data_IF_968514200595
#
_entry.id   IF_968514200595
#
_cell.length_a   1.000
_cell.length_b   1.000
_cell.length_c   1.000
_cell.angle_alpha   90.00
_cell.angle_beta   90.00
_cell.angle_gamma   90.00
#
_symmetry.space_group_name_H-M   'P 1'
#
loop_
_entity.id
_entity.type
_entity.pdbx_description
1 polymer ?
#
# COMPACT_ATOMS: atom_id res chain seq x y z
N UNK A 1 37.70 -53.08 9.93
CA UNK A 1 39.28 -52.53 9.90
C UNK A 1 39.19 -50.66 10.02
N UNK A 2 40.07 -50.45 11.02
CA UNK A 2 41.50 -49.33 11.38
C UNK A 2 39.97 -48.41 10.97
N UNK A 3 39.72 -47.61 12.11
CA UNK A 3 40.30 -46.83 13.40
C UNK A 3 41.60 -45.72 12.61
N UNK A 4 41.30 -44.55 12.72
CA UNK A 4 42.54 -43.48 13.17
C UNK A 4 42.03 -41.68 13.85
N UNK A 5 41.65 -42.03 14.98
CA UNK A 5 42.84 -40.77 15.60
C UNK A 5 42.68 -39.58 15.09
N UNK A 6 43.15 -38.27 16.24
CA UNK A 6 42.85 -38.50 17.56
C UNK A 6 43.54 -36.57 17.51
N UNK A 7 42.68 -36.00 18.69
CA UNK A 7 43.05 -34.62 19.89
C UNK A 7 44.28 -33.43 18.66
N UNK A 8 43.83 -32.52 18.74
CA UNK A 8 44.73 -31.22 18.87
C UNK A 8 43.58 -30.15 19.69
N UNK A 9 43.91 -30.02 21.17
CA UNK A 9 43.74 -28.53 22.22
C UNK A 9 43.25 -27.55 21.01
N UNK A 10 41.95 -27.29 22.09
CA UNK A 10 42.80 -26.57 23.46
C UNK A 10 42.94 -24.96 23.73
N UNK A 11 42.73 -24.43 23.50
CA UNK A 11 43.05 -23.07 23.94
C UNK A 11 42.37 -21.55 23.69
N UNK A 12 41.59 -21.04 24.46
CA UNK A 12 41.38 -19.81 24.43
C UNK A 12 40.10 -19.50 25.47
N UNK A 13 40.28 -19.62 26.65
CA UNK A 13 38.91 -19.41 27.56
C UNK A 13 40.17 -18.91 29.04
N UNK A 14 40.67 -17.44 29.06
CA UNK A 14 41.05 -16.33 29.78
C UNK A 14 41.55 -15.13 29.14
N UNK A 15 40.79 -13.88 29.23
CA UNK A 15 40.51 -13.30 30.79
C UNK A 15 39.73 -12.53 30.36
N UNK A 16 38.45 -12.17 31.07
CA UNK A 16 38.25 -10.80 31.42
C UNK A 16 36.95 -10.72 32.28
N UNK A 17 37.11 -10.89 33.92
CA UNK A 17 36.70 -10.89 34.92
C UNK A 17 38.12 -10.36 35.66
N UNK A 18 38.31 -8.78 35.88
CA UNK A 18 38.99 -8.44 36.77
C UNK A 18 38.93 -6.96 36.10
N UNK A 19 38.06 -5.95 37.06
CA UNK A 19 38.35 -4.71 37.00
C UNK A 19 36.86 -3.54 37.05
N UNK A 20 36.35 -4.21 37.97
CA UNK A 20 35.39 -3.25 38.95
C UNK A 20 36.21 -2.75 39.86
N UNK A 21 36.24 -1.72 40.17
CA UNK A 21 36.71 -0.93 41.58
C UNK A 21 38.21 0.20 41.07
N UNK A 22 38.43 1.45 40.54
CA UNK A 22 39.27 1.73 41.25
C UNK A 22 39.06 3.35 39.61
N UNK A 23 39.22 4.40 40.53
CA UNK A 23 38.66 6.27 39.51
C UNK A 23 37.31 6.24 39.75
N UNK A 24 36.56 6.73 41.02
CA UNK A 24 36.60 8.35 41.53
C UNK A 24 37.78 8.61 42.02
N UNK A 25 38.23 10.13 40.89
CA UNK A 25 38.56 11.55 41.64
C UNK A 25 39.44 11.87 40.22
N UNK A 26 39.23 13.32 40.31
CA UNK A 26 40.01 13.89 39.19
C UNK A 26 39.23 14.42 38.06
N UNK A 27 38.33 15.33 37.84
CA UNK A 27 37.94 16.33 37.44
C UNK A 27 37.51 17.19 37.68
N UNK A 28 37.45 17.58 38.39
CA UNK A 28 36.79 19.12 38.70
C UNK A 28 37.65 19.99 39.05
N UNK A 29 37.81 21.15 38.11
CA UNK A 29 38.47 22.09 38.06
C UNK A 29 38.67 22.86 36.97
N UNK A 30 37.73 23.97 36.50
CA UNK A 30 37.87 25.19 35.21
C UNK A 30 37.05 25.44 34.39
N UNK A 31 35.72 26.10 34.49
CA UNK A 31 35.84 27.33 34.04
C UNK A 31 34.36 27.97 34.43
N UNK A 32 34.30 29.01 35.25
CA UNK A 32 33.66 29.99 35.94
C UNK A 32 33.25 30.98 34.94
N UNK A 33 32.78 31.67 34.74
CA UNK A 33 31.83 32.88 34.12
C UNK A 33 30.43 32.81 33.09
N UNK A 34 29.42 33.70 33.81
CA UNK A 34 28.92 34.48 34.57
C UNK A 34 26.96 34.14 34.58
N UNK A 35 26.77 34.17 35.66
CA UNK A 35 24.89 35.13 35.86
C UNK A 35 24.99 34.14 37.22
N UNK A 36 24.72 34.86 38.22
CA UNK A 36 23.64 35.16 39.00
C UNK A 36 22.49 35.06 38.85
N UNK A 37 21.35 33.79 39.97
CA UNK A 37 21.29 34.59 41.23
C UNK A 37 20.60 33.20 42.07
N UNK A 38 20.91 32.97 43.50
CA UNK A 38 20.78 32.35 44.17
C UNK A 38 19.07 32.16 44.11
N UNK A 39 18.55 30.75 44.66
CA UNK A 39 18.05 30.49 45.73
C UNK A 39 17.45 29.26 46.31
N UNK A 40 18.49 28.86 47.46
CA UNK A 40 18.77 27.58 48.39
C UNK A 40 17.19 27.40 49.16
N UNK A 41 16.84 26.23 49.03
CA UNK A 41 15.68 25.64 49.91
C UNK A 41 15.87 23.77 50.46
N UNK A 42 17.46 24.32 50.95
CA UNK A 42 17.51 22.34 51.71
C UNK A 42 16.03 22.92 52.77
N UNK A 43 15.41 21.76 52.88
CA UNK A 43 14.29 21.56 54.17
C UNK A 43 14.17 20.02 54.12
N UNK A 44 14.66 19.24 54.81
CA UNK A 44 14.55 18.06 55.39
C UNK A 44 13.32 18.03 56.25
N UNK A 45 11.69 17.44 55.60
CA UNK A 45 10.91 18.22 56.28
C UNK A 45 10.18 16.48 56.47
N UNK A 46 9.68 16.28 57.81
CA UNK A 46 8.88 14.87 57.75
C UNK A 46 7.58 14.44 57.06
N UNK A 47 7.35 13.38 56.50
CA UNK A 47 6.01 12.80 55.71
C UNK A 47 4.77 13.38 56.19
N UNK A 48 4.02 14.56 56.39
CA UNK A 48 2.56 14.53 56.85
C UNK A 48 2.08 14.68 54.94
N UNK A 49 1.21 14.48 55.35
CA UNK A 49 0.16 14.29 53.57
C UNK A 49 -0.43 15.40 53.39
N UNK A 50 -0.26 16.98 53.80
CA UNK A 50 -0.16 18.04 53.44
C UNK A 50 0.29 19.65 53.47
N UNK A 51 1.30 18.83 52.85
CA UNK A 51 2.74 20.48 52.66
C UNK A 51 2.65 20.62 51.51
N UNK A 52 2.68 21.79 51.54
CA UNK A 52 2.50 22.85 50.28
C UNK A 52 3.91 22.30 49.14
N UNK A 53 4.49 21.94 49.44
CA UNK A 53 5.87 21.28 48.72
C UNK A 53 5.90 19.79 47.63
N UNK A 54 4.72 19.20 48.57
CA UNK A 54 4.54 17.92 47.80
C UNK A 54 3.75 18.65 46.98
N UNK A 55 2.21 19.53 47.04
CA UNK A 55 1.68 19.45 45.78
C UNK A 55 2.05 20.36 44.39
N UNK A 56 3.63 20.85 45.01
CA UNK A 56 4.66 21.64 44.36
C UNK A 56 5.08 20.42 43.28
N UNK A 57 5.47 19.70 44.26
CA UNK A 57 6.34 18.33 43.76
C UNK A 57 5.75 17.95 42.68
N UNK A 58 4.05 17.46 43.04
CA UNK A 58 3.26 16.72 42.03
C UNK A 58 2.93 17.63 41.11
N UNK A 59 2.85 18.74 40.98
CA UNK A 59 2.87 19.85 40.30
C UNK A 59 4.05 19.50 39.19
N UNK A 60 5.36 19.77 39.58
CA UNK A 60 6.63 19.99 39.00
C UNK A 60 6.72 18.07 38.25
N UNK A 61 6.32 17.51 38.59
CA UNK A 61 6.44 16.38 38.09
C UNK A 61 5.35 15.96 36.74
N UNK A 62 3.89 16.63 37.23
CA UNK A 62 2.76 16.15 36.43
C UNK A 62 3.15 17.14 35.05
N UNK A 63 3.85 18.10 35.12
CA UNK A 63 4.70 19.38 34.23
C UNK A 63 5.45 18.70 33.65
N UNK A 64 6.42 17.94 34.25
CA UNK A 64 7.72 17.34 34.13
C UNK A 64 7.36 16.03 32.89
N UNK A 65 6.01 15.32 33.32
CA UNK A 65 5.49 14.11 32.30
C UNK A 65 4.38 14.78 31.57
N UNK A 66 4.19 15.75 31.49
CA UNK A 66 3.15 16.21 30.31
C UNK A 66 3.58 15.90 29.33
N UNK A 67 2.86 14.99 28.89
CA UNK A 67 3.78 14.16 27.13
C UNK A 67 4.27 13.03 27.40
N UNK A 68 4.43 12.17 28.22
CA UNK A 68 4.75 11.01 28.92
C UNK A 68 3.73 9.79 28.70
N UNK A 69 3.99 8.84 27.33
CA UNK A 69 3.03 7.56 27.26
C UNK A 69 2.55 7.39 28.84
N UNK A 70 1.49 7.19 29.08
CA UNK A 70 1.26 6.11 30.12
C UNK A 70 1.92 4.86 30.21
N UNK A 71 1.87 4.47 31.31
CA UNK A 71 2.73 3.28 31.96
C UNK A 71 1.48 2.06 31.24
N UNK A 72 1.93 1.21 30.85
CA UNK A 72 0.65 0.14 30.60
C UNK A 72 0.15 -0.62 31.48
N UNK A 73 0.77 -0.76 32.88
CA UNK A 73 -0.38 -1.13 33.84
C UNK A 73 -1.57 -0.22 34.59
N UNK A 74 -1.69 1.57 33.84
CA UNK A 74 -2.55 2.13 34.04
C UNK A 74 -3.54 2.13 32.67
N UNK A 75 -3.06 1.29 31.71
CA UNK A 75 -3.92 1.52 30.14
C UNK A 75 -5.03 0.33 31.06
N UNK A 76 -5.90 0.36 30.03
CA UNK A 76 -6.97 -0.61 29.61
C UNK A 76 -6.27 -1.68 29.01
N UNK A 77 -7.36 -2.85 29.09
CA UNK A 77 -6.62 -4.23 28.38
C UNK A 77 -6.77 -3.58 26.98
N UNK A 78 -7.65 -3.36 26.22
CA UNK A 78 -7.93 -3.24 24.77
C UNK A 78 -6.39 -2.14 24.28
N UNK A 79 -6.41 -1.30 25.01
CA UNK A 79 -5.54 -0.37 25.05
C UNK A 79 -3.83 -0.82 25.17
N UNK A 80 -4.07 -2.02 26.63
CA UNK A 80 -2.44 -2.65 26.24
C UNK A 80 -2.29 -3.32 24.84
N UNK A 81 -3.23 -4.35 25.17
CA UNK A 81 -3.04 -5.05 23.41
C UNK A 81 -3.20 -4.47 22.49
N UNK A 82 -3.36 -3.76 21.89
CA UNK A 82 -3.05 -2.68 20.75
C UNK A 82 -1.83 -1.02 21.20
N UNK A 83 -1.27 -1.41 21.95
CA UNK A 83 -0.33 -0.35 22.50
C UNK A 83 1.53 -1.35 22.20
N UNK A 84 1.73 -1.04 21.05
CA UNK A 84 3.21 -2.03 20.08
C UNK A 84 3.71 -1.88 21.83
N UNK A 85 4.30 -0.55 22.60
CA UNK A 85 5.07 -0.51 23.50
C UNK A 85 4.53 -1.39 24.85
N UNK A 86 3.94 -2.29 24.82
CA UNK A 86 3.22 -2.96 25.53
C UNK A 86 3.64 -4.49 25.87
N UNK A 87 4.03 -4.72 25.01
CA UNK A 87 4.54 -5.96 24.30
C UNK A 87 3.98 -6.84 23.36
N UNK A 88 3.60 -8.13 23.57
CA UNK A 88 3.19 -9.17 22.89
C UNK A 88 1.41 -8.93 23.37
N UNK A 89 0.51 -9.31 22.66
CA UNK A 89 -0.68 -9.80 23.22
C UNK A 89 -0.88 -10.83 23.57
N UNK A 90 -1.31 -10.67 24.76
CA UNK A 90 -1.52 -12.27 25.16
C UNK A 90 -3.04 -12.70 25.41
N UNK A 91 -3.43 -13.90 24.93
CA UNK A 91 -4.88 -14.26 24.23
C UNK A 91 -5.78 -14.22 25.57
N UNK A 92 -7.05 -13.78 25.85
CA UNK A 92 -7.70 -13.70 27.03
C UNK A 92 -7.57 -12.69 27.85
N UNK A 93 -6.60 -11.70 27.73
CA UNK A 93 -5.77 -10.43 28.46
C UNK A 93 -7.55 -9.12 28.23
N UNK A 94 -8.47 -9.14 26.94
CA UNK A 94 -9.32 -8.15 26.93
C UNK A 94 -10.15 -8.61 27.88
N UNK A 95 -10.61 -7.21 28.66
CA UNK A 95 -12.14 -7.72 29.44
C UNK A 95 -13.04 -6.97 28.29
N UNK A 96 -14.62 -7.45 28.42
CA UNK A 96 -15.39 -6.94 27.66
C UNK A 96 -15.61 -5.29 27.88
N UNK A 97 -15.78 -5.37 29.12
CA UNK A 97 -16.00 -4.23 29.70
C UNK A 97 -15.20 -2.98 29.07
N UNK A 98 -13.83 -3.33 28.59
CA UNK A 98 -13.05 -2.23 28.45
C UNK A 98 -13.46 -1.99 26.82
N UNK A 99 -13.84 -2.99 26.32
CA UNK A 99 -14.15 -2.50 24.52
C UNK A 99 -14.97 -0.88 24.02
N UNK A 100 -15.84 -1.16 24.99
CA UNK A 100 -16.82 -0.08 24.96
C UNK A 100 -16.05 1.40 25.00
N UNK A 101 -15.17 1.52 26.19
CA UNK A 101 -14.37 2.56 27.00
C UNK A 101 -13.06 2.29 26.44
N UNK A 102 -13.03 1.83 25.56
CA UNK A 102 -11.31 1.60 24.62
C UNK A 102 -10.42 2.92 25.08
N UNK A 103 -10.80 4.00 25.21
CA UNK A 103 -9.95 5.02 25.07
C UNK A 103 -9.25 5.44 23.89
N UNK A 104 -9.76 4.81 23.04
CA UNK A 104 -9.16 4.79 21.33
C UNK A 104 -10.16 6.19 20.85
N UNK A 105 -9.67 7.16 20.54
CA UNK A 105 -10.34 7.97 19.52
C UNK A 105 -10.91 7.43 17.94
N UNK A 106 -10.83 6.25 18.40
CA UNK A 106 -10.84 5.24 17.12
C UNK A 106 -11.35 3.71 17.59
N UNK A 107 -12.07 3.40 16.19
CA UNK A 107 -12.83 1.64 16.62
C UNK A 107 -11.62 0.60 17.13
N UNK A 108 -11.61 -0.12 18.39
CA UNK A 108 -10.27 -1.21 18.42
C UNK A 108 -10.07 -1.42 17.66
N UNK A 109 -11.66 -2.10 16.40
CA UNK A 109 -11.01 -3.09 15.27
C UNK A 109 -9.99 -2.53 14.02
N UNK A 110 -10.71 -1.29 13.90
CA UNK A 110 -9.92 -0.60 13.32
C UNK A 110 -8.11 -0.88 13.49
N UNK A 111 -8.19 -0.57 14.79
CA UNK A 111 -6.47 -0.05 15.29
C UNK A 111 -6.25 -1.79 14.80
N UNK A 112 -7.00 -2.90 15.62
CA UNK A 112 -6.22 -4.20 15.06
C UNK A 112 -5.74 -4.76 13.72
N UNK A 113 -6.80 -3.93 12.80
CA UNK A 113 -6.89 -4.37 11.59
C UNK A 113 -6.01 -3.77 10.62
N UNK A 114 -5.83 -2.78 10.95
CA UNK A 114 -4.46 -1.48 10.11
C UNK A 114 -2.91 -2.22 10.31
N UNK A 115 -2.43 -3.24 11.39
CA UNK A 115 -1.42 -3.46 11.49
C UNK A 115 -1.25 -5.19 11.76
N UNK A 116 -0.51 -5.73 11.18
CA UNK A 116 -0.44 -7.54 10.78
C UNK A 116 0.20 -7.71 12.58
N UNK A 117 0.56 -6.67 13.34
CA UNK A 117 1.43 -7.14 14.55
C UNK A 117 -0.09 -7.51 15.77
N UNK A 118 -0.96 -6.84 15.22
CA UNK A 118 -2.35 -6.51 16.06
C UNK A 118 -2.97 -7.43 15.72
N UNK A 119 -3.15 -8.45 14.47
CA UNK A 119 -4.10 -9.23 13.82
C UNK A 119 -4.67 -10.48 15.02
N UNK A 120 -3.70 -11.23 16.07
CA UNK A 120 -4.10 -11.44 16.57
C UNK A 120 -4.97 -11.20 17.54
N UNK A 121 -5.46 -9.95 17.73
CA UNK A 121 -6.03 -9.42 19.65
C UNK A 121 -7.66 -9.46 18.50
N UNK A 122 -7.87 -9.01 16.76
CA UNK A 122 -8.99 -9.44 16.41
C UNK A 122 -10.17 -10.60 16.72
N UNK A 123 -9.64 -11.46 16.89
CA UNK A 123 -10.20 -12.95 17.34
C UNK A 123 -11.03 -12.69 18.78
N UNK A 124 -10.33 -11.91 19.47
CA UNK A 124 -10.88 -12.06 20.94
C UNK A 124 -11.86 -10.32 21.39
N UNK A 125 -10.94 -9.65 20.14
CA UNK A 125 -12.41 -8.33 20.29
C UNK A 125 -13.88 -8.67 19.69
N UNK A 126 -13.93 -9.62 18.37
CA UNK A 126 -14.47 -9.95 17.67
C UNK A 126 -15.28 -11.12 18.80
N UNK A 127 -14.86 -11.89 19.39
CA UNK A 127 -15.46 -12.70 20.35
C UNK A 127 -16.14 -12.16 21.19
N UNK A 128 -15.64 -10.76 22.49
CA UNK A 128 -16.00 -9.87 23.07
C UNK A 128 -16.81 -9.15 22.75
N UNK A 129 -17.43 -9.07 21.35
CA UNK A 129 -18.71 -8.53 21.38
C UNK A 129 -18.25 -6.99 20.74
N UNK A 130 -16.50 -6.51 20.11
CA UNK A 130 -16.52 -5.22 19.80
C UNK A 130 -17.32 -5.50 18.01
N UNK A 131 -18.01 -4.17 18.00
CA UNK A 131 -19.25 -3.97 16.96
C UNK A 131 -18.92 -3.53 15.94
N UNK A 132 -18.47 -3.80 14.58
CA UNK A 132 -18.27 -2.87 13.69
C UNK A 132 -19.32 -1.51 13.65
N UNK A 133 -20.43 -1.48 14.08
CA UNK A 133 -21.34 -0.39 13.74
C UNK A 133 -20.90 1.03 14.53
N UNK A 134 -19.52 1.02 15.36
CA UNK A 134 -19.05 2.09 16.33
C UNK A 134 -17.53 2.09 15.68
N UNK A 135 -17.26 1.70 14.27
CA UNK A 135 -16.12 2.23 13.03
C UNK A 135 -17.05 2.66 12.31
N UNK A 136 -16.04 4.11 12.35
CA UNK A 136 -16.62 4.81 11.63
C UNK A 136 -16.56 4.74 9.66
N UNK A 137 -15.52 3.69 9.84
CA UNK A 137 -15.21 3.26 8.66
C UNK A 137 -15.50 1.58 8.37
N UNK A 138 -15.29 0.52 7.48
CA UNK A 138 -14.36 -0.75 7.30
C UNK A 138 -13.43 -1.06 7.88
N UNK A 139 -13.19 -1.90 9.02
CA UNK A 139 -11.84 -2.02 9.49
C UNK A 139 -11.08 -2.44 8.82
N UNK A 140 -11.31 -3.39 7.11
CA UNK A 140 -10.43 -3.53 5.93
C UNK A 140 -10.15 -2.47 5.35
N UNK A 141 -11.52 -1.57 4.64
CA UNK A 141 -10.56 -0.30 4.37
C UNK A 141 -10.01 0.54 4.94
N UNK A 142 -9.56 0.45 6.18
CA UNK A 142 -8.45 1.24 6.26
C UNK A 142 -7.20 -0.16 6.41
N UNK A 143 -7.11 -0.94 6.93
CA UNK A 143 -6.25 -1.97 6.56
C UNK A 143 -5.44 -1.58 4.82
N UNK A 144 -7.07 -1.83 4.26
CA UNK A 144 -6.35 -1.46 2.48
C UNK A 144 -5.46 -0.25 1.84
N UNK A 145 -5.74 0.58 2.56
CA UNK A 145 -5.51 2.26 2.50
C UNK A 145 -4.27 2.34 3.19
N UNK A 146 -4.31 1.45 3.95
CA UNK A 146 -2.64 2.00 4.67
C UNK A 146 -1.60 1.01 3.92
N UNK A 147 -2.08 -0.69 3.64
CA UNK A 147 -0.82 -1.29 2.86
C UNK A 147 -1.92 -2.15 1.93
N UNK A 148 -1.79 -1.88 0.80
CA UNK A 148 -2.76 -2.65 -0.86
C UNK A 148 -2.36 -4.02 -0.77
N UNK A 149 -1.63 -4.20 -0.33
CA UNK A 149 -0.84 -5.74 -0.11
C UNK A 149 0.01 -6.58 0.93
N UNK A 150 -0.96 -6.31 2.19
CA UNK A 150 0.05 -6.95 3.53
C UNK A 150 0.14 -8.20 3.57
N UNK A 151 1.80 -8.50 3.84
CA UNK A 151 1.97 -10.03 3.77
C UNK A 151 1.13 -10.72 4.78
N UNK A 152 -0.27 -11.47 4.54
CA UNK A 152 -1.14 -12.71 4.82
C UNK A 152 -0.33 -13.88 5.17
N UNK A 153 0.97 -13.92 4.94
CA UNK A 153 1.52 -15.43 4.77
C UNK A 153 1.73 -15.93 6.52
N UNK A 154 2.22 -14.56 7.11
CA UNK A 154 2.73 -14.66 8.83
C UNK A 154 1.09 -14.62 9.54
N UNK A 155 0.14 -14.78 9.00
CA UNK A 155 -1.06 -14.32 9.75
C UNK A 155 -1.27 -15.61 10.24
N UNK A 156 -1.50 -15.76 11.69
CA UNK A 156 -2.24 -17.04 11.75
C UNK A 156 -3.66 -17.44 11.16
N UNK A 157 -4.01 -18.66 11.57
CA UNK A 157 -5.33 -18.95 10.86
C UNK A 157 -6.43 -18.22 11.77
N UNK A 158 -6.68 -18.38 12.90
CA UNK A 158 -7.48 -17.53 13.47
C UNK A 158 -7.50 -16.10 13.18
N UNK A 159 -6.68 -14.75 12.76
CA UNK A 159 -6.73 -14.36 12.04
C UNK A 159 -6.94 -13.84 10.70
N UNK A 160 -6.87 -14.50 10.35
CA UNK A 160 -7.12 -14.69 8.63
C UNK A 160 -9.25 -15.14 8.79
N UNK A 161 -9.64 -16.38 9.89
CA UNK A 161 -10.60 -15.79 9.89
C UNK A 161 -11.47 -14.80 10.26
N UNK A 162 -10.57 -14.14 11.21
CA UNK A 162 -11.28 -12.82 11.52
C UNK A 162 -11.61 -11.66 10.45
N UNK A 163 -10.14 -11.41 10.03
CA UNK A 163 -10.06 -11.01 8.89
C UNK A 163 -11.26 -10.84 7.79
N UNK A 164 -11.72 -12.80 7.99
CA UNK A 164 -12.44 -12.88 6.61
C UNK A 164 -13.54 -12.88 7.09
N UNK A 165 -13.68 -12.57 8.31
CA UNK A 165 -15.48 -12.89 8.98
C UNK A 165 -15.67 -11.18 9.36
N UNK A 166 -14.37 -10.17 9.37
CA UNK A 166 -14.96 -8.65 8.92
C UNK A 166 -15.67 -8.45 7.38
N UNK A 167 -15.14 -9.09 6.96
CA UNK A 167 -15.13 -9.01 4.95
C UNK A 167 -16.73 -9.40 4.58
N UNK A 168 -17.22 -10.64 5.77
CA UNK A 168 -18.52 -11.16 5.28
C UNK A 168 -19.14 -10.20 5.94
N UNK A 169 -19.43 -9.48 7.35
CA UNK A 169 -20.42 -9.31 7.86
C UNK A 169 -20.20 -7.46 7.87
N UNK A 170 -19.51 -6.80 7.26
CA UNK A 170 -19.64 -5.89 7.23
C UNK A 170 -19.91 -5.12 5.51
N UNK A 171 -20.87 -4.96 5.54
CA UNK A 171 -21.67 -4.38 4.08
C UNK A 171 -20.46 -3.67 3.26
N UNK A 172 -20.18 -2.61 4.46
CA UNK A 172 -18.88 -1.59 3.88
C UNK A 172 -17.70 -2.02 3.31
N UNK A 173 -17.17 -3.37 3.29
CA UNK A 173 -16.21 -3.75 3.15
C UNK A 173 -16.16 -3.90 1.97
N UNK A 174 -17.67 -3.84 1.11
CA UNK A 174 -17.49 -4.08 -0.79
C UNK A 174 -16.58 -2.72 -1.23
N UNK A 175 -15.74 -2.71 -1.06
CA UNK A 175 -15.37 -0.82 -1.70
C UNK A 175 -13.86 -1.62 -2.66
N UNK A 176 -13.53 -0.54 -3.22
CA UNK A 176 -12.68 -0.61 -4.18
C UNK A 176 -11.04 -1.31 -3.62
N UNK A 177 -10.81 -0.23 -2.52
CA UNK A 177 -9.14 -0.61 -1.51
C UNK A 177 -9.29 -1.91 -1.04
N UNK A 178 -10.56 -2.19 -1.04
CA UNK A 178 -10.24 -3.60 -0.13
C UNK A 178 -10.33 -5.05 -1.67
N UNK A 179 -11.34 -4.37 -2.53
CA UNK A 179 -11.11 -5.43 -3.73
C UNK A 179 -9.71 -5.43 -3.89
N UNK A 180 -9.32 -4.63 -4.32
CA UNK A 180 -7.51 -4.41 -4.23
C UNK A 180 -6.85 -5.63 -3.62
N UNK A 181 -7.02 -5.08 -2.23
CA UNK A 181 -6.31 -5.99 -1.21
C UNK A 181 -6.58 -7.20 -1.32
N UNK A 182 -7.72 -8.29 -1.86
CA UNK A 182 -8.19 -9.10 -1.46
C UNK A 182 -7.92 -9.97 -2.73
N UNK A 183 -7.61 -9.07 -3.91
CA UNK A 183 -7.10 -9.81 -5.01
C UNK A 183 -5.73 -9.62 -5.11
N UNK A 184 -4.77 -9.24 -4.59
CA UNK A 184 -3.29 -9.35 -4.10
C UNK A 184 -2.47 -10.53 -4.25
N UNK A 185 -1.57 -11.09 -4.23
CA UNK A 185 -0.51 -11.78 -4.78
C UNK A 185 -0.36 -12.23 -3.36
N UNK A 186 -0.16 -11.58 -1.96
CA UNK A 186 -0.30 -12.53 -0.60
C UNK A 186 -1.57 -12.89 -0.58
N UNK A 187 -2.30 -12.29 -0.70
CA UNK A 187 -3.70 -12.50 -0.35
C UNK A 187 -4.75 -13.74 -0.87
N UNK A 188 -4.25 -14.05 -2.61
CA UNK A 188 -4.41 -15.26 -3.00
C UNK A 188 -3.70 -16.26 -2.66
N UNK A 189 -2.58 -16.21 -2.09
CA UNK A 189 -1.70 -17.28 -1.61
C UNK A 189 -2.62 -17.74 -0.05
N UNK A 190 -2.74 -16.89 0.51
CA UNK A 190 -3.49 -17.55 1.62
C UNK A 190 -5.11 -18.35 1.45
N UNK A 191 -5.95 -17.78 0.02
CA UNK A 191 -7.02 -17.76 0.07
C UNK A 191 -8.13 -16.89 0.67
N UNK A 192 -7.86 -15.83 0.58
CA UNK A 192 -8.41 -14.78 1.12
C UNK A 192 -9.17 -14.26 -0.22
N UNK A 193 -8.93 -14.15 -1.68
CA UNK A 193 -9.72 -13.80 -2.88
C UNK A 193 -10.73 -14.38 -2.68
N UNK A 194 -10.93 -15.98 -2.33
CA UNK A 194 -12.47 -16.77 -2.12
C UNK A 194 -13.33 -15.72 -1.90
N UNK A 195 -12.92 -14.63 -0.77
CA UNK A 195 -14.33 -13.59 -0.70
C UNK A 195 -14.76 -12.91 -1.66
N UNK A 196 -13.95 -12.63 -2.38
CA UNK A 196 -14.83 -12.53 -4.11
C UNK A 196 -15.99 -13.02 -4.68
N UNK A 197 -15.17 -13.98 -4.90
CA UNK A 197 -16.44 -14.82 -5.59
C UNK A 197 -17.61 -15.35 -4.82
N UNK A 198 -17.62 -15.19 -3.09
CA UNK A 198 -18.56 -14.94 -2.63
C UNK A 198 -19.44 -14.10 -2.37
N UNK A 199 -18.64 -12.71 -2.77
CA UNK A 199 -19.35 -11.35 -2.78
C UNK A 199 -20.27 -11.43 -4.03
N UNK A 200 -19.03 -11.98 -5.19
CA UNK A 200 -19.85 -11.92 -6.84
C UNK A 200 -21.58 -13.36 -6.67
N UNK A 201 -20.90 -14.59 -6.14
CA UNK A 201 -22.22 -15.97 -5.53
C UNK A 201 -23.24 -14.77 -5.20
N UNK A 202 -22.97 -14.32 -4.40
CA UNK A 202 -24.52 -13.32 -3.61
C UNK A 202 -24.68 -12.25 -3.92
N UNK A 203 -23.88 -11.61 -5.39
CA UNK A 203 -24.71 -10.91 -5.61
C UNK A 203 -24.56 -9.23 -5.29
N UNK A 204 -23.26 -9.42 -4.27
CA UNK A 204 -22.67 -8.48 -3.61
C UNK A 204 -21.83 -7.40 -4.97
N UNK A 205 -21.59 -7.38 -5.88
CA UNK A 205 -20.66 -6.67 -6.76
C UNK A 205 -21.63 -7.00 -8.30
N UNK A 206 -22.79 -5.62 -7.76
CA UNK A 206 -23.73 -5.27 -9.09
C UNK A 206 -23.20 -4.73 -10.04
N UNK A 207 -22.97 -5.21 -11.47
CA UNK A 207 -22.70 -4.04 -12.69
C UNK A 207 -22.99 -2.15 -12.25
N UNK A 208 -23.68 -2.19 -11.81
CA UNK A 208 -24.43 -0.40 -11.06
C UNK A 208 -24.70 -0.63 -9.74
N UNK A 209 -24.50 0.57 -9.80
CA UNK A 209 -24.70 1.46 -8.09
C UNK A 209 -23.31 0.88 -7.11
N UNK A 210 -22.92 0.56 -7.41
CA UNK A 210 -21.05 0.73 -6.35
C UNK A 210 -20.79 1.79 -7.13
N UNK A 211 -20.24 2.38 -6.08
CA UNK A 211 -19.34 3.74 -6.06
C UNK A 211 -17.58 3.22 -6.92
N UNK A 212 -17.74 2.01 -7.34
CA UNK A 212 -16.52 1.60 -8.38
C UNK A 212 -17.04 0.75 -9.21
N UNK A 213 -15.84 0.44 -10.12
CA UNK A 213 -15.73 -0.76 -11.05
C UNK A 213 -15.07 -2.09 -10.28
N UNK A 214 -15.30 -3.50 -10.21
CA UNK A 214 -14.56 -4.71 -9.86
C UNK A 214 -13.35 -4.70 -10.70
N UNK A 215 -13.65 -4.55 -11.89
CA UNK A 215 -12.50 -4.56 -12.96
C UNK A 215 -11.20 -3.64 -12.35
N UNK A 216 -11.77 -2.21 -12.14
CA UNK A 216 -10.42 -1.17 -11.97
C UNK A 216 -9.94 -1.60 -10.60
N UNK A 217 -11.08 -2.25 -9.26
CA UNK A 217 -10.31 -2.30 -8.54
C UNK A 217 -9.53 -3.53 -8.19
N UNK A 218 -9.13 -4.89 -9.09
CA UNK A 218 -8.48 -5.94 -9.10
C UNK A 218 -7.08 -5.46 -9.24
N UNK A 219 -6.24 -6.24 -8.50
CA UNK A 219 -4.89 -6.02 -8.54
C UNK A 219 -4.14 -6.64 -9.89
N UNK A 220 -2.93 -5.99 -10.88
CA UNK A 220 -3.04 -5.88 -11.81
C UNK A 220 -2.74 -7.21 -12.33
N UNK A 221 -1.70 -8.30 -11.45
CA UNK A 221 -1.93 -9.66 -11.38
C UNK A 221 -3.42 -10.92 -11.59
N UNK A 222 -3.69 -9.83 -11.73
CA UNK A 222 -5.59 -10.69 -11.04
C UNK A 222 -6.53 -10.04 -12.46
N UNK A 223 -6.26 -9.12 -13.63
CA UNK A 223 -6.54 -8.79 -14.83
C UNK A 223 -6.69 -9.88 -15.58
N UNK A 224 -6.08 -10.89 -15.77
CA UNK A 224 -5.51 -12.08 -16.91
C UNK A 224 -6.25 -13.55 -16.05
N UNK A 225 -7.02 -13.20 -14.73
CA UNK A 225 -7.57 -14.71 -14.28
C UNK A 225 -9.19 -15.20 -14.81
N UNK A 226 -9.39 -15.72 -14.03
CA UNK A 226 -10.65 -16.29 -14.49
C UNK A 226 -11.75 -15.68 -13.65
N UNK A 227 -11.52 -14.86 -13.12
CA UNK A 227 -12.27 -14.04 -12.13
C UNK A 227 -12.33 -12.58 -12.61
N UNK A 228 -11.16 -12.19 -13.48
CA UNK A 228 -11.67 -11.29 -14.51
C UNK A 228 -12.25 -11.31 -15.82
N UNK A 229 -12.05 -12.54 -15.99
CA UNK A 229 -13.30 -12.88 -16.92
C UNK A 229 -14.90 -13.07 -16.66
N UNK A 230 -15.28 -13.48 -15.68
CA UNK A 230 -16.30 -13.88 -14.72
C UNK A 230 -16.51 -12.50 -14.82
N UNK A 231 -16.17 -11.16 -14.31
CA UNK A 231 -16.57 -10.41 -13.44
C UNK A 231 -17.09 -9.78 -15.40
N UNK A 232 -16.43 -9.32 -16.25
CA UNK A 232 -16.35 -8.96 -17.76
C UNK A 232 -17.89 -10.12 -18.40
N UNK A 233 -17.92 -11.09 -18.13
CA UNK A 233 -19.34 -12.03 -18.44
C UNK A 233 -20.20 -11.69 -17.62
N UNK A 234 -20.91 -11.08 -16.09
CA UNK A 234 -21.31 -10.66 -15.42
C UNK A 234 -21.76 -9.30 -16.23
N UNK A 235 -21.08 -8.86 -16.78
CA UNK A 235 -21.50 -6.91 -17.78
C UNK A 235 -20.60 -6.25 -16.92
N UNK A 236 -19.87 -6.29 -16.14
CA UNK A 236 -18.54 -5.47 -15.38
C UNK A 236 -17.81 -5.07 -16.79
N UNK A 237 -17.75 -3.52 -17.50
CA UNK A 237 -17.06 -3.17 -18.34
C UNK A 237 -15.76 -2.64 -18.37
N UNK A 238 -15.11 -2.61 -19.37
CA UNK A 238 -13.61 -1.80 -19.13
C UNK A 238 -13.58 -0.54 -19.18
N UNK A 239 -15.04 0.41 -20.18
CA UNK A 239 -15.05 1.77 -19.78
C UNK A 239 -15.64 2.22 -18.72
N UNK A 240 -16.28 1.41 -17.67
CA UNK A 240 -17.32 1.80 -16.16
C UNK A 240 -15.34 1.41 -15.33
N UNK A 241 -14.41 0.27 -15.83
CA UNK A 241 -13.29 0.41 -14.84
C UNK A 241 -12.59 1.85 -15.32
N UNK A 242 -12.10 2.67 -16.05
CA UNK A 242 -12.19 4.18 -16.25
C UNK A 242 -12.69 4.97 -15.28
N UNK A 243 -13.91 4.97 -14.75
CA UNK A 243 -14.88 6.00 -14.45
C UNK A 243 -13.98 6.17 -12.71
N UNK A 244 -14.68 7.25 -12.55
CA UNK A 244 -14.32 7.66 -10.79
C UNK A 244 -14.48 6.66 -9.69
N UNK A 245 -13.85 6.51 -9.07
CA UNK A 245 -14.23 5.58 -7.93
C UNK A 245 -14.12 5.84 -6.53
N UNK A 246 -14.77 5.46 -5.91
CA UNK A 246 -14.04 6.00 -4.32
C UNK A 246 -13.53 4.80 -3.72
N UNK A 247 -12.45 5.41 -2.69
CA UNK A 247 -11.11 4.77 -1.97
C UNK A 247 -10.03 5.96 -2.16
N UNK A 248 -8.93 5.56 -1.80
CA UNK A 248 -7.62 6.20 -1.91
C UNK A 248 -6.41 5.56 -3.11
N UNK A 249 -6.95 4.13 -3.45
CA UNK A 249 -5.59 4.04 -4.04
C UNK A 249 -6.21 4.22 -5.66
N UNK A 250 -5.17 4.01 -6.54
CA UNK A 250 -5.38 4.75 -7.68
C UNK A 250 -6.30 3.46 -8.40
N UNK A 251 -6.89 3.76 -9.60
CA UNK A 251 -7.19 2.95 -10.48
C UNK A 251 -6.87 2.18 -11.36
N UNK A 252 -7.28 0.74 -11.90
CA UNK A 252 -6.49 -0.47 -12.17
C UNK A 252 -5.82 -0.44 -13.14
N UNK A 253 -5.88 1.23 -14.34
CA UNK A 253 -4.84 1.39 -15.55
C UNK A 253 -4.15 2.08 -14.50
N UNK A 254 -4.14 3.13 -13.72
CA UNK A 254 -2.84 3.75 -13.12
C UNK A 254 -1.93 3.07 -12.09
N UNK A 255 -2.16 2.15 -11.60
CA UNK A 255 -1.80 1.25 -10.59
C UNK A 255 -1.37 0.47 -11.52
N UNK A 256 -1.89 -0.10 -12.68
CA UNK A 256 -1.04 -1.24 -13.61
C UNK A 256 0.61 -0.15 -14.47
N UNK A 257 0.29 1.28 -14.52
CA UNK A 257 1.50 1.65 -15.03
C UNK A 257 2.15 2.13 -13.93
N UNK A 258 1.79 2.95 -13.07
CA UNK A 258 3.02 3.03 -11.58
C UNK A 258 3.51 1.71 -11.41
N UNK A 259 3.76 0.80 -11.23
CA UNK A 259 3.99 -0.42 -10.65
C UNK A 259 4.80 -1.29 -12.14
N UNK A 260 4.77 -0.72 -13.36
CA UNK A 260 5.64 -1.07 -14.71
C UNK A 260 4.95 -2.42 -14.89
N UNK A 261 3.63 -2.45 -14.50
CA UNK A 261 3.08 -4.74 -14.84
C UNK A 261 2.93 -4.24 -16.05
N UNK A 262 3.16 -4.69 -16.90
CA UNK A 262 3.47 -4.79 -18.75
C UNK A 262 2.25 -6.05 -18.92
N UNK A 263 2.12 -6.92 -18.01
CA UNK A 263 0.91 -7.83 -18.75
C UNK A 263 -1.02 -7.07 -18.43
N UNK A 264 -0.51 -6.48 -17.41
CA UNK A 264 -1.84 -5.55 -17.09
C UNK A 264 -2.22 -4.15 -17.89
N UNK A 265 -1.09 -4.00 -18.27
CA UNK A 265 -0.95 -3.16 -19.15
C UNK A 265 -1.55 -3.60 -20.66
N UNK A 266 -0.71 -4.23 -20.92
CA UNK A 266 -1.46 -5.23 -22.77
C UNK A 266 -2.90 -5.54 -22.70
N UNK A 267 -3.03 -6.17 -21.24
CA UNK A 267 -4.94 -6.54 -20.55
C UNK A 267 -5.82 -5.32 -21.42
N UNK A 268 -5.17 -4.01 -20.76
CA UNK A 268 -5.81 -2.83 -20.91
C UNK A 268 -5.85 -2.77 -22.33
N UNK A 269 -4.49 -2.35 -23.04
CA UNK A 269 -4.52 -2.18 -24.05
C UNK A 269 -5.58 -2.47 -25.08
N UNK A 270 -5.26 -4.11 -25.35
CA UNK A 270 -6.17 -5.32 -25.91
C UNK A 270 -7.67 -4.73 -25.92
N UNK A 271 -8.11 -4.13 -25.11
CA UNK A 271 -9.62 -3.78 -25.11
C UNK A 271 -9.76 -2.22 -24.88
N UNK A 272 -8.78 -1.12 -24.48
CA UNK A 272 -9.05 -0.10 -25.33
C UNK A 272 -7.72 0.80 -25.47
N UNK A 273 -7.20 0.16 -26.64
CA UNK A 273 -5.80 0.70 -27.30
C UNK A 273 -5.70 2.47 -26.95
N UNK A 274 -6.47 3.23 -27.35
CA UNK A 274 -6.66 4.42 -26.90
C UNK A 274 -6.18 5.10 -25.58
N UNK A 275 -5.75 4.02 -24.54
CA UNK A 275 -5.23 4.49 -23.18
C UNK A 275 -4.07 4.91 -23.55
N UNK A 276 -3.06 3.97 -24.31
CA UNK A 276 -1.71 4.80 -24.79
C UNK A 276 -1.83 6.28 -24.89
N UNK A 277 -1.95 6.90 -25.63
CA UNK A 277 -2.49 8.19 -26.07
C UNK A 277 -2.58 8.72 -24.89
N UNK A 278 -3.78 8.81 -24.54
CA UNK A 278 -4.70 9.27 -23.91
C UNK A 278 -6.00 8.27 -22.84
N UNK A 279 -5.70 9.19 -21.30
CA UNK A 279 -6.73 8.64 -20.53
C UNK A 279 -8.04 9.62 -20.24
N UNK A 280 -9.01 9.19 -20.10
CA UNK A 280 -10.13 10.05 -20.34
C UNK A 280 -10.04 10.74 -18.88
N UNK A 281 -10.94 11.71 -18.69
CA UNK A 281 -11.11 12.30 -17.37
C UNK A 281 -11.95 11.15 -16.64
N UNK A 282 -12.18 11.21 -15.30
CA UNK A 282 -13.12 10.27 -14.57
C UNK A 282 -13.86 11.40 -13.79
N UNK A 283 -13.73 12.56 -13.49
CA UNK A 283 -14.61 13.30 -12.56
C UNK A 283 -14.48 14.48 -13.16
N UNK A 284 -15.85 15.34 -13.08
CA UNK A 284 -15.86 16.85 -14.07
C UNK A 284 -14.83 17.79 -13.86
N UNK A 285 -14.26 17.59 -12.65
CA UNK A 285 -12.89 18.61 -12.63
C UNK A 285 -12.14 18.33 -12.96
N UNK A 286 -11.56 16.86 -13.85
CA UNK A 286 -9.83 16.44 -13.97
C UNK A 286 -10.14 16.70 -15.35
N UNK A 287 -8.81 16.35 -15.83
CA UNK A 287 -8.78 16.92 -16.86
C UNK A 287 -8.08 15.64 -17.81
N UNK A 288 -8.68 15.40 -19.22
CA UNK A 288 -7.28 13.87 -19.37
C UNK A 288 -6.46 14.13 -19.65
N UNK A 289 -5.29 13.18 -19.36
CA UNK A 289 -4.35 13.09 -19.29
C UNK A 289 -3.31 11.79 -20.07
N UNK A 290 -2.09 11.98 -20.34
CA UNK A 290 -1.49 11.55 -21.11
C UNK A 290 -0.08 10.54 -20.24
N UNK A 291 -0.46 8.92 -20.76
CA UNK A 291 0.56 8.34 -19.86
C UNK A 291 1.68 8.69 -20.01
N UNK A 292 2.14 8.98 -21.28
CA UNK A 292 3.67 9.31 -21.99
C UNK A 292 4.67 10.28 -20.83
N UNK A 293 3.53 11.59 -20.73
CA UNK A 293 3.46 12.57 -19.74
C UNK A 293 3.70 12.03 -18.24
N UNK A 294 2.83 11.47 -17.69
CA UNK A 294 2.92 10.80 -16.66
C UNK A 294 4.17 10.24 -15.99
N UNK A 295 4.55 9.46 -16.80
CA UNK A 295 5.63 8.59 -16.58
C UNK A 295 7.10 9.55 -16.22
N UNK A 296 7.03 10.23 -16.80
CA UNK A 296 7.82 11.72 -16.57
C UNK A 296 8.26 12.03 -15.57
N UNK A 297 6.93 12.54 -14.47
CA UNK A 297 6.56 12.72 -13.38
C UNK A 297 7.72 11.56 -12.57
N UNK A 298 8.60 12.71 -11.51
CA UNK A 298 9.38 12.29 -10.46
C UNK A 298 8.73 11.04 -9.27
N UNK A 299 8.68 10.36 -9.28
CA UNK A 299 8.59 9.28 -8.42
C UNK A 299 6.77 8.74 -8.67
N UNK A 300 6.45 8.79 -10.10
CA UNK A 300 5.39 8.72 -10.24
C UNK A 300 5.45 6.93 -10.47
N UNK A 301 6.54 6.42 -11.10
CA UNK A 301 6.62 4.85 -11.32
C UNK A 301 7.27 4.21 -9.44
N UNK A 302 6.88 3.11 -8.74
CA UNK A 302 7.02 2.76 -8.00
C UNK A 302 8.61 2.04 -8.28
N UNK A 303 8.95 1.68 -9.23
CA UNK A 303 10.83 1.18 -9.54
C UNK A 303 10.97 2.46 -10.80
N UNK A 304 11.88 3.37 -10.86
CA UNK A 304 12.19 4.78 -11.16
C UNK A 304 12.91 3.90 -12.40
N UNK A 305 14.20 2.90 -12.21
CA UNK A 305 14.82 2.37 -13.10
C UNK A 305 13.79 1.79 -14.21
N UNK A 306 12.78 1.51 -14.09
CA UNK A 306 12.14 1.03 -15.58
C UNK A 306 11.35 2.03 -16.09
N UNK A 307 11.66 3.29 -16.04
CA UNK A 307 11.31 4.51 -17.10
C UNK A 307 11.47 4.70 -17.97
N UNK A 308 12.53 4.03 -18.97
CA UNK A 308 12.64 4.04 -19.97
C UNK A 308 11.79 2.90 -20.82
N UNK A 309 12.46 1.80 -20.31
CA UNK A 309 11.43 0.59 -21.01
C UNK A 309 10.19 1.76 -20.90
N UNK A 310 9.22 2.08 -20.14
CA UNK A 310 7.55 2.00 -20.14
C UNK A 310 7.95 3.15 -21.31
N UNK A 311 8.06 4.41 -21.07
CA UNK A 311 8.28 5.36 -22.08
C UNK A 311 8.22 4.60 -23.86
N UNK A 312 9.48 3.66 -23.47
CA UNK A 312 9.24 2.34 -24.91
C UNK A 312 8.02 1.96 -25.43
N UNK A 313 7.85 1.02 -24.46
CA UNK A 313 6.66 0.28 -24.11
C UNK A 313 5.00 1.12 -24.62
N UNK A 314 4.93 2.27 -23.86
CA UNK A 314 3.92 3.43 -24.30
C UNK A 314 4.55 3.60 -25.81
N UNK A 315 5.24 3.99 -26.25
CA UNK A 315 5.46 4.52 -27.41
C UNK A 315 4.99 3.72 -28.90
N UNK A 316 5.87 2.49 -28.44
CA UNK A 316 5.30 0.87 -29.61
C UNK A 316 3.99 1.03 -29.64
N UNK A 317 3.14 1.47 -28.51
CA UNK A 317 1.67 1.50 -28.67
C UNK A 317 0.46 2.38 -28.71
N UNK A 318 1.25 3.77 -30.14
CA UNK A 318 1.17 5.07 -30.21
C UNK A 318 1.41 6.37 -29.30
N UNK A 319 1.82 5.90 -28.19
CA UNK A 319 2.12 7.51 -27.77
C UNK A 319 2.71 8.22 -27.48
N UNK A 320 2.71 9.10 -28.41
CA UNK A 320 3.53 10.19 -29.44
C UNK A 320 4.06 11.45 -28.21
N UNK A 321 5.44 11.69 -28.26
CA UNK A 321 5.97 12.46 -27.48
C UNK A 321 6.05 14.04 -28.24
N UNK A 322 5.44 14.37 -29.63
CA UNK A 322 4.69 14.80 -29.86
C UNK A 322 2.94 15.66 -29.61
N UNK A 323 2.91 14.75 -29.13
CA UNK A 323 0.92 15.03 -28.38
C UNK A 323 1.30 16.06 -27.61
N UNK A 324 0.39 16.89 -27.52
CA UNK A 324 0.14 18.07 -26.36
C UNK A 324 -0.75 17.91 -25.85
N UNK A 325 0.05 18.56 -24.65
CA UNK A 325 -0.41 18.37 -23.34
C UNK A 325 -2.10 18.85 -22.65
N UNK A 326 -2.91 18.49 -22.42
CA UNK A 326 -4.66 18.50 -22.35
C UNK A 326 -4.98 19.61 -21.23
N UNK A 327 -3.49 19.95 -20.44
CA UNK A 327 -3.29 21.08 -19.15
C UNK A 327 -2.99 22.60 -19.53
N UNK A 328 -2.15 22.23 -21.55
CA UNK A 328 -1.40 23.38 -22.02
C UNK A 328 -1.36 23.45 -23.09
N UNK A 329 -2.10 23.67 -24.13
CA UNK A 329 -1.96 22.88 -25.35
C UNK A 329 -1.17 23.76 -26.28
N UNK A 330 0.08 24.48 -25.61
CA UNK A 330 1.11 25.19 -26.41
C UNK A 330 2.52 24.27 -25.97
N UNK A 331 2.20 23.37 -24.95
CA UNK A 331 3.72 22.24 -25.08
C UNK A 331 2.88 20.76 -25.16
N UNK A 332 4.44 20.33 -25.75
CA UNK A 332 4.27 18.77 -25.99
C UNK A 332 4.93 17.80 -25.21
N UNK A 333 4.21 16.78 -25.25
CA UNK A 333 5.35 15.60 -23.79
C UNK A 333 6.84 16.22 -24.22
N UNK A 334 7.41 16.23 -25.59
CA UNK A 334 8.73 16.40 -25.47
C UNK A 334 9.17 17.66 -24.39
N UNK A 335 8.72 19.17 -25.08
CA UNK A 335 8.77 20.26 -24.36
C UNK A 335 8.22 20.35 -23.00
N UNK A 336 7.45 19.40 -22.64
CA UNK A 336 7.58 19.45 -20.73
C UNK A 336 8.55 18.05 -20.63
N UNK A 337 8.60 17.24 -21.12
CA UNK A 337 10.23 16.70 -20.50
C UNK A 337 11.13 17.46 -20.50
N UNK A 338 12.10 18.30 -21.17
CA UNK A 338 12.73 19.32 -21.29
C UNK A 338 12.88 20.15 -20.25
N UNK A 339 11.27 20.88 -19.45
CA UNK A 339 11.24 21.98 -18.60
C UNK A 339 11.20 20.74 -17.99
N UNK A 340 10.84 19.84 -17.32
CA UNK A 340 12.12 18.93 -16.61
C UNK A 340 13.16 17.97 -15.96
N UNK A 341 13.96 19.45 -17.44
CA UNK A 341 15.14 18.56 -17.46
C UNK A 341 15.27 16.78 -17.28
N UNK A 342 13.94 16.71 -18.10
CA UNK A 342 13.98 14.45 -17.90
C UNK A 342 15.49 14.17 -18.44
N UNK A 343 16.02 12.97 -17.55
CA UNK A 343 17.14 12.37 -18.38
C UNK A 343 16.41 11.15 -19.55
N UNK A 344 15.38 11.22 -19.64
CA UNK A 344 15.00 10.91 -20.90
C UNK A 344 14.63 11.82 -22.11
N UNK A 345 14.64 12.60 -22.15
CA UNK A 345 14.86 13.78 -23.24
C UNK A 345 15.19 13.32 -24.92
N UNK A 346 16.36 12.72 -24.77
CA UNK A 346 17.14 11.72 -25.92
C UNK A 346 16.29 11.10 -26.43
N UNK A 347 15.54 9.67 -25.40
CA UNK A 347 15.14 8.71 -25.73
C UNK A 347 13.63 9.12 -26.69
N UNK A 348 13.24 10.09 -26.02
CA UNK A 348 11.88 10.94 -26.54
C UNK A 348 12.06 11.83 -27.80
N UNK A 349 13.08 12.32 -27.64
CA UNK A 349 13.73 13.17 -29.14
C UNK A 349 14.32 12.06 -30.11
N UNK A 350 14.69 10.71 -30.31
CA UNK A 350 15.20 9.92 -30.87
C UNK A 350 13.80 9.20 -31.96
N UNK A 351 12.58 9.14 -30.95
CA UNK A 351 11.28 8.81 -31.49
C UNK A 351 10.55 9.54 -32.28
N UNK A 352 10.83 10.81 -32.59
CA UNK A 352 10.23 11.48 -33.27
C UNK A 352 11.23 12.38 -34.70
N UNK A 353 12.59 11.53 -34.79
CA UNK A 353 13.07 11.41 -36.03
C UNK A 353 12.44 10.62 -36.92
N UNK A 354 11.76 11.66 -38.26
CA UNK A 354 11.35 10.95 -39.37
C UNK A 354 11.87 9.25 -39.73
N UNK A 355 11.34 8.08 -39.44
CA UNK A 355 12.06 6.85 -39.87
C UNK A 355 11.42 6.87 -41.56
N UNK A 356 13.02 6.77 -42.36
CA UNK A 356 13.20 6.66 -43.36
C UNK A 356 12.67 5.76 -43.88
N UNK A 357 11.27 5.20 -44.00
CA UNK A 357 11.28 4.09 -44.94
C UNK A 357 11.54 4.06 -46.35
N UNK A 358 12.97 3.11 -46.28
CA UNK A 358 13.49 2.84 -47.54
C UNK A 358 12.52 1.66 -48.07
N UNK A 359 11.86 2.45 -49.08
CA UNK A 359 10.78 1.33 -49.80
C UNK A 359 11.21 0.06 -49.90
N UNK A 360 10.75 -0.85 -49.60
CA UNK A 360 10.50 -2.66 -49.96
C UNK A 360 9.18 -2.46 -51.32
N UNK A 361 9.91 -2.17 -52.42
CA UNK A 361 9.32 -2.47 -54.15
C UNK A 361 8.28 -3.54 -53.89
N UNK A 362 6.79 -2.74 -53.87
CA UNK A 362 5.75 -4.52 -53.77
C UNK A 362 6.05 -4.85 -55.40
N UNK A 363 6.15 -6.15 -55.25
CA UNK A 363 6.06 -7.36 -56.61
C UNK A 363 5.19 -7.03 -57.05
N UNK A 364 5.47 -6.72 -58.48
CA UNK A 364 4.25 -6.34 -59.79
C UNK A 364 3.59 -7.78 -59.90
N UNK A 365 2.19 -8.06 -59.54
CA UNK A 365 1.15 -8.62 -59.87
C UNK A 365 1.10 -8.56 -61.31
N UNK A 366 1.95 -9.83 -62.18
CA UNK A 366 1.37 -10.37 -63.52
C UNK A 366 0.10 -10.44 -63.36
N UNK A 367 -1.18 -9.89 -64.28
CA UNK A 367 -2.54 -10.37 -64.57
C UNK A 367 -2.54 -11.13 -65.34
N UNK A 368 -2.71 -12.58 -65.09
CA UNK A 368 -3.03 -13.59 -66.17
C UNK A 368 -4.81 -13.70 -66.50
N UNK A 369 -4.72 -13.26 -67.53
CA UNK A 369 -6.01 -13.31 -67.99
C UNK A 369 -6.77 -14.77 -68.97
N UNK A 370 -7.76 -14.83 -68.03
CA UNK A 370 -8.83 -16.06 -68.38
C UNK A 370 -9.32 -15.93 -69.01
N UNK A 371 -9.75 -16.50 -70.26
CA UNK A 371 -11.05 -16.50 -71.31
C UNK A 371 -11.97 -17.57 -70.90
N UNK A 372 -13.39 -17.39 -71.26
CA UNK A 372 -14.65 -17.98 -71.11
C UNK A 372 -14.50 -19.24 -72.12
N UNK A 373 -14.53 -19.86 -70.92
CA UNK A 373 -15.43 -21.75 -71.50
C UNK A 373 -17.20 -21.83 -71.19
N UNK A 374 -17.95 -21.54 -72.42
CA UNK A 374 -19.04 -22.10 -72.43
C UNK A 374 -18.99 -23.32 -72.38
N UNK A 375 -20.02 -24.18 -72.22
CA UNK A 375 -20.80 -25.22 -72.07
C UNK A 375 -21.39 -26.09 -71.16
N UNK A 376 -22.74 -26.31 -70.92
CA UNK A 376 -23.82 -27.79 -70.94
C UNK A 376 -23.81 -28.34 -70.28
N UNK A 377 -24.95 -28.44 -68.86
CA UNK A 377 -25.67 -29.21 -68.69
C UNK A 377 -25.43 -31.30 -69.47
N UNK A 378 -25.31 -31.94 -68.35
CA UNK A 378 -26.85 -32.62 -68.07
C UNK A 378 -27.17 -32.03 -66.47
#
# INVERSE_FOLDING_TARGET
>A
MRTNEVKVLSSLFASARCLRWSLTLLCALGLSACTTTSLVLSAAGVVTDTSISWAIAKHVHQKITEGDPLPCVQLNSVQRALTQRCGSFVPGSIKAADIEVSGFGVCPLSVAAREAQFWPVLTELLQKGARLQSCHQSPLVELAQRHACPDFQHATPASLRSLSTLAQVDDRAVHHDVLRLLSCPNSRSVGLDRLIDRWMAQGQLPVSGLGFSPLSALHPDHLNSPLALALQAQGHTVQAALAAQEGKLPSGFEAALRASHWQALDWWFARRPELAQRVPPTKGTQLAWLPLARVLVPQFLEQPDTQADMLKFLMARGASPLQTLPSDSGKTVLAYAAQLNSPMLELLGSATAPTLRIGVEAPTVIAKQGTPRDRSIP
#
